data_IF_842707617740
#
_entry.id   IF_842707617740
#
_cell.length_a   1.000
_cell.length_b   1.000
_cell.length_c   1.000
_cell.angle_alpha   90.00
_cell.angle_beta   90.00
_cell.angle_gamma   90.00
#
_symmetry.space_group_name_H-M   'P 1'
#
loop_
_entity.id
_entity.type
_entity.pdbx_description
1 polymer ?
#
# COMPACT_ATOMS: atom_id res chain seq x y z
N UNK A 1 -21.74 -14.78 9.43
CA UNK A 1 -21.03 -15.81 8.69
C UNK A 1 -20.60 -15.84 6.64
N UNK A 2 -19.67 -15.59 6.34
CA UNK A 2 -19.98 -15.57 5.26
C UNK A 2 -20.25 -16.36 3.81
N UNK A 3 -21.02 -15.64 3.11
CA UNK A 3 -22.19 -16.10 2.52
C UNK A 3 -21.03 -17.14 0.90
N UNK A 4 -21.01 -18.21 1.02
CA UNK A 4 -20.09 -18.93 -0.02
C UNK A 4 -21.26 -18.79 -1.73
N UNK A 5 -19.91 -18.59 -2.74
CA UNK A 5 -20.88 -18.13 -3.97
C UNK A 5 -20.06 -19.63 -4.36
N UNK A 6 -20.88 -20.30 -5.17
CA UNK A 6 -20.28 -21.81 -5.45
C UNK A 6 -21.07 -21.65 -6.88
N UNK A 7 -22.04 -20.86 -7.80
CA UNK A 7 -22.53 -20.72 -9.18
C UNK A 7 -22.65 -19.40 -9.49
N UNK A 8 -21.75 -19.52 -11.01
CA UNK A 8 -22.17 -18.41 -11.73
C UNK A 8 -23.48 -17.59 -11.40
N UNK A 9 -24.46 -18.10 -11.60
CA UNK A 9 -26.24 -17.84 -11.75
C UNK A 9 -26.30 -16.66 -9.82
N UNK A 10 -25.32 -16.93 -9.25
CA UNK A 10 -24.75 -16.21 -7.78
C UNK A 10 -24.28 -14.97 -7.62
N UNK A 11 -23.11 -14.50 -9.31
CA UNK A 11 -22.71 -13.61 -9.14
C UNK A 11 -23.83 -12.16 -9.44
N UNK A 12 -23.53 -11.07 -9.44
CA UNK A 12 -24.23 -9.95 -9.64
C UNK A 12 -24.58 -10.06 -11.14
N UNK A 13 -25.99 -9.51 -11.29
CA UNK A 13 -26.21 -10.10 -12.71
C UNK A 13 -25.61 -8.26 -13.71
N UNK A 14 -24.98 -7.42 -12.53
CA UNK A 14 -23.99 -6.50 -13.46
C UNK A 14 -22.29 -6.98 -13.85
N UNK A 15 -22.37 -8.00 -13.20
CA UNK A 15 -20.78 -8.89 -14.09
C UNK A 15 -21.25 -9.56 -16.00
N UNK A 16 -20.55 -8.73 -16.51
CA UNK A 16 -20.22 -9.10 -18.18
C UNK A 16 -19.26 -9.03 -18.45
N UNK A 17 -18.87 -10.31 -18.86
CA UNK A 17 -17.15 -9.75 -19.42
C UNK A 17 -17.39 -9.44 -20.87
N UNK A 18 -18.14 -9.38 -21.50
CA UNK A 18 -18.30 -8.17 -22.63
C UNK A 18 -18.13 -6.70 -21.99
N UNK A 19 -18.10 -6.31 -21.21
CA UNK A 19 -17.65 -5.02 -20.50
C UNK A 19 -16.35 -4.93 -20.25
N UNK A 20 -15.58 -5.55 -20.84
CA UNK A 20 -13.97 -5.81 -20.43
C UNK A 20 -13.08 -5.56 -21.72
N UNK A 21 -13.91 -5.86 -22.75
CA UNK A 21 -13.42 -6.38 -24.26
C UNK A 21 -12.62 -5.11 -24.92
N UNK A 22 -12.92 -3.89 -24.37
CA UNK A 22 -12.52 -2.74 -24.73
C UNK A 22 -10.67 -2.71 -23.96
N UNK A 23 -10.46 -3.02 -22.98
CA UNK A 23 -9.29 -2.91 -22.30
C UNK A 23 -8.46 -3.61 -23.17
N UNK A 24 -8.39 -4.49 -24.09
CA UNK A 24 -7.06 -5.02 -24.89
C UNK A 24 -7.16 -3.96 -26.17
N UNK A 25 -7.66 -2.70 -26.45
CA UNK A 25 -7.55 -1.92 -27.14
C UNK A 25 -7.23 -0.39 -26.65
N UNK A 26 -7.08 -0.13 -25.14
CA UNK A 26 -6.91 0.67 -24.71
C UNK A 26 -5.24 1.07 -25.28
N UNK A 27 -4.84 2.96 -24.67
CA UNK A 27 -3.29 2.41 -24.87
C UNK A 27 -2.78 2.61 -23.73
N UNK A 28 -1.63 1.97 -23.43
CA UNK A 28 -1.18 1.46 -22.22
C UNK A 28 -1.04 2.44 -21.30
N UNK A 29 -1.03 3.93 -21.21
CA UNK A 29 -1.65 4.62 -20.25
C UNK A 29 -2.57 4.52 -19.62
N UNK A 30 -4.04 4.06 -20.66
CA UNK A 30 -5.04 4.13 -19.75
C UNK A 30 -5.21 2.75 -18.77
N UNK A 31 -4.76 1.28 -20.02
CA UNK A 31 -4.69 0.30 -19.38
C UNK A 31 -4.12 0.73 -18.00
N UNK A 32 -2.88 1.33 -17.52
CA UNK A 32 -2.34 1.66 -16.67
C UNK A 32 -2.92 2.14 -15.52
N UNK A 33 -3.94 3.09 -15.99
CA UNK A 33 -4.91 3.69 -14.95
C UNK A 33 -6.04 2.67 -14.78
N UNK A 34 -6.56 2.17 -15.36
CA UNK A 34 -7.64 1.13 -15.37
C UNK A 34 -7.36 -0.02 -13.71
N UNK A 35 -5.94 -0.04 -14.07
CA UNK A 35 -5.58 -1.27 -12.88
C UNK A 35 -5.38 0.01 -11.32
N UNK A 36 -4.51 0.98 -12.28
CA UNK A 36 -3.87 1.89 -10.72
C UNK A 36 -5.32 2.46 -9.49
N UNK A 37 -6.21 3.00 -10.16
CA UNK A 37 -7.52 3.00 -9.53
C UNK A 37 -7.95 2.06 -9.03
N UNK A 38 -8.16 0.87 -9.50
CA UNK A 38 -8.83 -0.33 -8.90
C UNK A 38 -8.11 -0.89 -8.01
N UNK A 39 -7.05 -0.71 -7.56
CA UNK A 39 -6.10 -1.18 -6.95
C UNK A 39 -6.55 -0.96 -5.04
N UNK A 40 -7.32 0.54 -5.46
CA UNK A 40 -8.59 0.88 -4.15
C UNK A 40 -9.19 0.47 -3.81
N UNK A 41 -9.90 -0.26 -5.11
CA UNK A 41 -11.19 -0.79 -4.74
C UNK A 41 -10.71 -2.15 -3.40
N UNK A 42 -9.56 -2.85 -4.25
CA UNK A 42 -9.19 -3.99 -3.26
C UNK A 42 -8.48 -3.93 -0.97
N UNK A 43 -8.67 -2.39 -1.42
CA UNK A 43 -8.02 -2.29 -0.01
C UNK A 43 -9.35 -1.21 0.69
N UNK A 44 -10.03 -0.69 0.04
CA UNK A 44 -11.48 0.27 0.47
C UNK A 44 -12.73 -0.64 0.29
N UNK A 45 -13.46 -1.15 1.39
CA UNK A 45 -14.71 -1.71 1.08
C UNK A 45 -15.37 -0.78 0.77
N UNK A 46 -16.20 -0.80 -0.58
CA UNK A 46 -17.52 0.18 -1.44
C UNK A 46 -18.52 -0.68 -0.88
N UNK A 47 -18.96 -0.65 0.49
CA UNK A 47 -20.60 -1.29 0.57
C UNK A 47 -21.70 -0.65 0.03
N UNK A 48 -21.80 0.86 -0.43
CA UNK A 48 -22.95 1.69 -0.61
C UNK A 48 -23.11 1.40 -2.04
N UNK A 49 -22.00 0.75 -3.47
CA UNK A 49 -22.18 0.37 -4.55
C UNK A 49 -20.79 -0.01 -4.38
N UNK A 50 -21.32 -2.02 -4.22
CA UNK A 50 -20.19 -3.23 -4.12
C UNK A 50 -20.34 -3.55 -5.67
N UNK A 51 -21.04 -3.62 -6.16
CA UNK A 51 -20.75 -3.81 -8.14
C UNK A 51 -20.25 -2.82 -9.00
N UNK A 52 -19.74 -1.59 -8.39
CA UNK A 52 -19.41 -0.23 -8.97
C UNK A 52 -18.50 -0.99 -10.38
N UNK A 53 -17.23 -1.72 -10.23
CA UNK A 53 -16.50 -2.13 -10.83
C UNK A 53 -17.07 -2.97 -12.00
N UNK A 54 -18.11 -3.75 -11.10
CA UNK A 54 -18.66 -4.66 -12.21
C UNK A 54 -19.69 -3.70 -13.35
N UNK A 55 -20.68 -2.93 -13.32
CA UNK A 55 -21.25 -2.38 -13.87
C UNK A 55 -20.52 -1.49 -14.62
N UNK A 56 -19.63 -1.08 -14.88
CA UNK A 56 -19.16 -0.37 -15.63
C UNK A 56 -17.66 -0.77 -16.70
N UNK A 57 -17.33 -2.18 -16.12
CA UNK A 57 -15.79 -2.58 -16.60
C UNK A 57 -14.98 -2.01 -17.15
N UNK A 58 -14.41 -2.02 -18.49
CA UNK A 58 -13.41 -0.99 -19.54
C UNK A 58 -14.11 0.94 -19.52
N UNK A 59 -15.32 0.80 -18.98
CA UNK A 59 -16.06 1.52 -19.13
C UNK A 59 -15.48 2.60 -17.76
N UNK A 60 -15.11 2.13 -16.16
CA UNK A 60 -14.39 2.67 -15.17
C UNK A 60 -14.48 4.03 -14.98
N UNK A 61 -15.52 4.66 -14.25
CA UNK A 61 -14.76 6.15 -14.72
C UNK A 61 -13.68 6.68 -14.38
N UNK A 62 -13.04 7.88 -15.06
CA UNK A 62 -11.55 8.29 -14.72
C UNK A 62 -12.01 8.96 -13.29
N UNK A 63 -12.75 8.60 -11.90
CA UNK A 63 -12.45 9.37 -11.02
C UNK A 63 -11.38 9.83 -9.78
N UNK A 64 -11.13 10.61 -9.20
CA UNK A 64 -9.88 11.02 -8.51
C UNK A 64 -9.40 10.64 -7.57
N UNK A 65 -9.87 9.43 -6.69
CA UNK A 65 -9.50 9.23 -5.35
C UNK A 65 -8.13 9.25 -5.23
N UNK A 66 -7.13 8.80 -6.62
CA UNK A 66 -5.80 8.66 -6.83
C UNK A 66 -5.10 9.71 -7.38
N UNK A 67 -5.48 10.44 -8.08
CA UNK A 67 -5.61 11.83 -9.06
C UNK A 67 -4.86 10.81 -10.26
N UNK A 68 -5.09 11.19 -11.32
CA UNK A 68 -4.43 10.63 -12.46
C UNK A 68 -2.78 10.66 -12.26
N UNK A 69 -1.78 8.79 -11.99
CA UNK A 69 -0.85 8.66 -12.15
C UNK A 69 0.46 9.15 -12.99
N UNK A 70 0.22 9.55 -13.98
CA UNK A 70 0.90 10.38 -14.95
C UNK A 70 0.60 12.02 -15.22
N UNK A 71 -0.61 12.82 -14.49
CA UNK A 71 -0.62 13.86 -14.35
C UNK A 71 -1.29 14.55 -15.22
N UNK A 72 -1.85 14.23 -16.89
CA UNK A 72 -2.25 14.59 -17.49
C UNK A 72 -3.66 14.25 -17.91
N UNK A 73 -4.29 14.02 -17.24
CA UNK A 73 -5.98 14.26 -16.99
C UNK A 73 -6.50 15.30 -16.39
N UNK A 74 -6.97 15.97 -16.59
CA UNK A 74 -7.56 17.70 -16.47
C UNK A 74 -8.91 17.09 -14.69
N UNK A 75 -8.31 16.79 -13.75
CA UNK A 75 -9.86 17.82 -12.67
C UNK A 75 -10.59 18.01 -13.49
N UNK A 76 -11.80 17.61 -12.55
CA UNK A 76 -13.16 17.96 -13.10
C UNK A 76 -13.22 19.43 -12.47
N UNK A 77 -14.14 20.53 -12.91
CA UNK A 77 -14.49 21.50 -12.57
C UNK A 77 -14.57 22.20 -11.49
N UNK A 78 -15.40 21.68 -10.48
CA UNK A 78 -16.29 21.13 -9.46
C UNK A 78 -15.39 21.01 -8.71
N UNK A 79 -14.34 20.41 -8.77
CA UNK A 79 -12.98 19.72 -7.77
C UNK A 79 -12.02 20.92 -7.73
N UNK A 80 -12.01 21.14 -8.81
CA UNK A 80 -10.67 22.71 -8.76
C UNK A 80 -11.45 23.65 -8.23
N UNK A 81 -12.98 23.88 -8.15
CA UNK A 81 -13.36 24.50 -7.72
C UNK A 81 -13.68 24.52 -5.68
N UNK A 82 -13.82 23.04 -5.79
CA UNK A 82 -13.27 22.44 -4.23
C UNK A 82 -12.00 22.92 -3.44
N UNK A 83 -11.28 22.83 -4.18
CA UNK A 83 -9.87 22.46 -4.13
C UNK A 83 -9.51 24.05 -3.61
N UNK A 84 -10.21 25.10 -4.91
CA UNK A 84 -9.84 26.69 -4.80
C UNK A 84 -10.22 26.78 -3.15
N UNK A 85 -11.64 26.04 -3.15
CA UNK A 85 -12.04 26.62 -1.76
C UNK A 85 -11.77 26.51 -0.53
N UNK A 86 -10.18 25.42 -0.23
CA UNK A 86 -9.82 24.96 0.45
C UNK A 86 -8.59 25.53 0.62
N UNK A 87 -7.87 25.71 -0.55
CA UNK A 87 -6.52 26.35 -0.39
C UNK A 87 -6.54 28.37 -0.67
N UNK A 88 -8.16 28.45 -0.58
CA UNK A 88 -8.49 30.37 -0.27
C UNK A 88 -8.37 30.31 1.17
N UNK A 89 -8.24 29.14 2.02
CA UNK A 89 -8.13 29.69 4.25
C UNK A 89 -6.72 29.24 4.19
N UNK A 90 -5.96 30.49 4.27
CA UNK A 90 -4.71 31.07 4.35
C UNK A 90 -4.73 29.90 5.14
N UNK A 91 -3.26 29.09 4.16
CA UNK A 91 -2.37 27.58 4.51
C UNK A 91 -1.17 28.41 5.58
N UNK A 92 -1.00 28.55 6.28
CA UNK A 92 0.66 28.89 6.94
C UNK A 92 1.88 28.03 6.01
N UNK A 93 2.69 28.63 5.64
CA UNK A 93 3.90 28.07 4.60
C UNK A 93 4.29 27.32 5.77
N UNK A 94 4.63 25.97 5.43
CA UNK A 94 5.17 24.54 5.98
C UNK A 94 6.15 24.80 5.91
N UNK A 95 6.81 24.79 7.16
CA UNK A 95 8.28 24.67 7.34
C UNK A 95 8.44 23.08 6.60
N UNK A 96 9.25 22.90 5.76
CA UNK A 96 9.89 21.58 4.80
C UNK A 96 11.12 21.23 5.18
N UNK A 97 11.16 19.80 4.80
CA UNK A 97 12.55 19.15 4.34
C UNK A 97 12.09 18.51 3.87
N UNK A 98 13.51 18.21 2.46
CA UNK A 98 12.99 17.17 1.71
C UNK A 98 12.92 15.72 1.95
N UNK A 99 12.31 14.82 1.56
CA UNK A 99 12.27 13.48 1.87
C UNK A 99 11.86 12.79 0.02
N UNK A 100 12.13 11.54 0.52
CA UNK A 100 11.84 10.50 -0.63
C UNK A 100 11.10 8.97 0.01
N UNK A 101 10.36 8.15 -0.80
CA UNK A 101 9.83 7.26 -0.26
C UNK A 101 10.30 6.09 0.54
N UNK A 102 9.79 6.32 1.49
CA UNK A 102 10.73 5.45 2.63
C UNK A 102 11.49 6.26 3.71
N UNK A 103 11.67 7.44 2.96
CA UNK A 103 12.85 7.69 3.79
C UNK A 103 12.49 9.44 4.42
N UNK A 104 11.89 9.50 5.38
CA UNK A 104 11.41 11.38 5.83
C UNK A 104 11.93 11.13 7.10
N UNK A 105 12.06 13.13 7.46
CA UNK A 105 12.39 13.44 8.31
C UNK A 105 11.13 12.86 9.60
N UNK A 106 12.14 12.96 11.00
CA UNK A 106 10.96 12.84 12.14
C UNK A 106 9.94 14.13 12.20
N UNK A 107 8.86 13.73 12.26
CA UNK A 107 7.67 14.50 12.14
C UNK A 107 7.61 14.83 13.51
N UNK A 108 6.72 15.81 14.14
CA UNK A 108 6.00 16.28 15.15
C UNK A 108 4.78 15.31 15.78
N UNK A 109 4.35 14.67 14.44
CA UNK A 109 3.04 13.74 14.54
C UNK A 109 3.97 12.26 15.41
N UNK A 110 5.28 11.48 14.40
CA UNK A 110 5.74 10.38 15.32
C UNK A 110 6.46 10.76 16.73
N UNK A 111 6.54 11.94 16.91
CA UNK A 111 6.93 12.51 18.79
C UNK A 111 5.83 12.24 19.83
N UNK A 112 4.56 13.05 18.94
CA UNK A 112 2.97 13.46 20.00
C UNK A 112 2.46 11.77 19.81
N UNK A 113 2.79 10.91 19.02
CA UNK A 113 2.59 9.02 19.02
C UNK A 113 3.45 8.75 20.16
N UNK A 114 4.65 8.43 19.93
CA UNK A 114 6.07 8.42 21.19
C UNK A 114 5.79 8.64 22.50
N UNK A 115 5.23 9.78 23.07
CA UNK A 115 4.69 10.45 23.97
C UNK A 115 3.48 9.82 24.95
N UNK A 116 2.73 8.80 23.89
CA UNK A 116 1.55 8.03 24.38
C UNK A 116 1.59 6.80 24.56
N UNK A 117 3.11 6.23 24.88
CA UNK A 117 3.29 4.92 24.38
C UNK A 117 4.22 4.29 25.78
N UNK A 118 4.09 3.13 26.59
CA UNK A 118 4.87 2.76 27.66
C UNK A 118 5.26 2.07 26.67
N UNK A 119 6.81 1.47 27.58
CA UNK A 119 7.24 0.50 26.95
C UNK A 119 6.84 -1.32 27.12
N UNK A 120 7.02 -2.01 26.37
CA UNK A 120 6.35 -3.23 26.88
C UNK A 120 7.49 -4.28 26.40
N UNK A 121 8.76 -3.66 26.85
CA UNK A 121 9.99 -4.82 26.66
C UNK A 121 11.06 -4.05 27.30
N UNK A 122 12.36 -4.19 27.18
CA UNK A 122 13.48 -3.33 27.42
C UNK A 122 13.39 -3.28 29.46
N UNK A 123 14.50 -2.66 30.11
CA UNK A 123 14.99 -2.36 31.06
C UNK A 123 13.97 -1.79 32.14
N UNK A 124 13.23 -0.56 31.18
CA UNK A 124 12.02 -0.10 31.85
C UNK A 124 10.65 0.05 31.36
N UNK A 125 10.39 -1.51 31.51
CA UNK A 125 9.32 -2.16 31.29
C UNK A 125 7.97 -1.67 31.79
N UNK A 126 7.20 -0.96 31.07
CA UNK A 126 5.65 -0.74 31.57
C UNK A 126 5.67 0.89 31.98
N UNK A 127 6.65 1.70 31.61
CA UNK A 127 6.92 2.95 31.91
C UNK A 127 6.87 4.02 30.44
N UNK A 128 6.62 5.05 29.74
CA UNK A 128 6.77 5.57 29.17
C UNK A 128 8.09 5.56 28.04
N UNK A 129 7.37 5.70 27.16
CA UNK A 129 9.24 5.96 26.36
C UNK A 129 9.64 6.92 26.38
N UNK A 130 8.95 8.33 26.30
CA UNK A 130 9.60 9.56 26.67
C UNK A 130 9.66 9.55 28.07
N UNK A 131 10.83 9.99 28.58
CA UNK A 131 11.01 10.44 29.67
C UNK A 131 11.62 11.82 30.12
N UNK A 132 10.92 12.32 30.92
CA UNK A 132 10.84 13.25 31.87
C UNK A 132 11.88 13.82 32.72
N UNK A 133 12.10 14.82 33.05
CA UNK A 133 13.75 15.17 33.68
C UNK A 133 13.38 14.49 35.43
N UNK A 134 11.99 14.52 35.85
CA UNK A 134 11.47 13.71 37.29
C UNK A 134 12.08 12.43 37.12
N UNK A 135 11.61 11.60 36.28
CA UNK A 135 12.13 9.95 36.23
C UNK A 135 13.45 9.99 35.76
N UNK A 136 14.16 10.41 35.36
CA UNK A 136 15.75 10.50 34.94
C UNK A 136 16.07 10.61 36.65
N UNK A 137 15.69 11.60 37.19
CA UNK A 137 16.88 11.86 38.19
C UNK A 137 16.92 10.70 39.04
N UNK A 138 15.26 9.95 39.73
CA UNK A 138 15.25 8.62 40.20
C UNK A 138 16.43 7.59 39.65
N UNK A 139 16.50 7.73 37.97
CA UNK A 139 17.47 6.47 37.62
C UNK A 139 18.57 7.43 37.88
N UNK A 140 19.39 8.41 37.74
CA UNK A 140 20.33 8.63 37.96
C UNK A 140 21.24 8.79 39.25
N UNK A 141 20.26 8.85 40.24
CA UNK A 141 20.89 9.05 41.85
C UNK A 141 20.48 7.43 42.35
N UNK A 142 20.33 6.22 41.77
CA UNK A 142 20.25 5.24 41.85
C UNK A 142 21.90 4.81 41.45
N UNK A 143 22.49 5.16 40.74
CA UNK A 143 24.04 5.17 40.36
C UNK A 143 24.21 3.49 40.18
N UNK A 144 23.31 2.92 39.34
CA UNK A 144 23.83 1.43 39.35
C UNK A 144 23.69 0.98 38.11
N UNK A 145 23.87 2.11 37.06
CA UNK A 145 24.06 1.42 35.66
C UNK A 145 22.09 1.46 34.81
N UNK A 146 21.76 1.72 35.68
CA UNK A 146 20.14 1.77 35.05
C UNK A 146 19.84 3.08 33.99
N UNK A 147 20.38 4.07 34.57
CA UNK A 147 20.37 5.13 33.87
C UNK A 147 21.04 5.28 31.77
N UNK A 148 22.06 4.30 31.97
CA UNK A 148 22.37 4.36 30.88
C UNK A 148 22.04 2.92 29.98
N UNK A 149 21.49 2.08 30.44
CA UNK A 149 20.84 1.05 29.89
C UNK A 149 19.54 1.47 29.29
N UNK A 150 18.69 2.41 30.20
CA UNK A 150 17.51 2.57 29.61
C UNK A 150 17.76 3.87 28.48
N UNK A 151 18.63 4.70 28.43
CA UNK A 151 18.45 5.74 27.73
C UNK A 151 19.34 5.53 26.25
N UNK A 152 19.79 4.21 26.40
CA UNK A 152 20.50 3.66 25.43
C UNK A 152 19.65 2.68 24.45
N UNK A 153 18.37 2.23 25.24
CA UNK A 153 17.63 1.15 24.32
C UNK A 153 16.96 1.82 23.10
N UNK A 154 16.91 1.35 22.38
CA UNK A 154 16.54 1.79 20.71
C UNK A 154 14.80 1.59 21.00
N UNK A 155 14.51 2.48 20.54
CA UNK A 155 12.90 2.70 21.01
C UNK A 155 12.13 1.57 19.88
N UNK A 156 12.17 1.69 18.99
CA UNK A 156 11.85 0.42 17.64
C UNK A 156 12.02 -0.98 18.31
N UNK A 157 12.44 -1.22 19.47
CA UNK A 157 12.47 -2.62 20.04
C UNK A 157 11.71 -2.32 21.45
N UNK A 158 11.31 -0.90 22.04
CA UNK A 158 10.14 -0.91 23.58
C UNK A 158 9.18 -1.14 22.93
N UNK A 159 8.45 -1.08 21.88
CA UNK A 159 6.75 -1.65 21.34
C UNK A 159 7.03 -1.50 20.07
N UNK A 160 5.75 -2.44 20.34
CA UNK A 160 5.52 -2.88 18.44
C UNK A 160 4.81 -1.90 18.03
N UNK A 161 4.03 -1.07 18.40
CA UNK A 161 3.64 -0.13 17.86
C UNK A 161 4.24 0.60 16.69
N UNK A 162 5.06 0.72 16.85
CA UNK A 162 6.96 1.93 16.08
C UNK A 162 6.94 1.00 14.89
N UNK A 163 6.20 1.27 13.57
CA UNK A 163 6.50 0.89 12.59
C UNK A 163 8.18 1.05 11.95
N UNK A 164 7.51 2.23 11.98
CA UNK A 164 9.20 2.92 11.07
C UNK A 164 10.16 3.28 12.27
N UNK A 165 11.79 2.57 11.71
CA UNK A 165 12.64 2.27 12.04
C UNK A 165 13.08 4.38 12.67
N UNK A 166 13.85 4.32 13.88
CA UNK A 166 13.99 5.72 14.06
C UNK A 166 15.31 5.92 14.17
N UNK A 167 15.97 6.75 13.47
CA UNK A 167 17.27 6.84 13.05
C UNK A 167 17.77 8.14 13.63
N UNK A 168 19.38 8.25 13.69
CA UNK A 168 19.81 9.64 13.76
C UNK A 168 20.74 9.54 12.72
N UNK A 169 20.90 10.88 11.96
CA UNK A 169 22.15 10.72 10.67
C UNK A 169 22.83 12.00 11.05
N UNK A 170 23.92 11.55 11.03
CA UNK A 170 25.09 13.02 11.07
C UNK A 170 25.51 13.29 9.54
N UNK A 171 25.29 14.54 9.38
CA UNK A 171 25.40 15.06 7.84
C UNK A 171 27.19 15.31 8.18
N UNK A 172 27.51 15.27 9.06
CA UNK A 172 28.75 15.38 9.08
C UNK A 172 29.82 14.22 7.83
N UNK A 173 29.23 13.16 8.32
CA UNK A 173 29.92 12.04 7.45
C UNK A 173 29.93 12.74 6.27
N UNK A 174 30.84 11.63 5.54
CA UNK A 174 30.24 11.47 4.18
C UNK A 174 29.44 10.81 3.27
N UNK A 175 28.83 10.84 2.40
CA UNK A 175 27.82 10.51 1.39
C UNK A 175 27.93 8.97 1.33
N UNK A 176 29.47 8.21 0.68
CA UNK A 176 29.69 7.03 0.85
C UNK A 176 29.66 5.97 1.92
N UNK A 177 30.06 6.82 2.82
CA UNK A 177 30.37 5.99 4.02
C UNK A 177 28.71 5.65 4.61
N UNK A 178 27.63 6.68 4.75
CA UNK A 178 26.66 7.09 5.17
C UNK A 178 25.81 5.64 4.25
N UNK A 179 25.92 5.79 2.71
CA UNK A 179 25.14 4.85 2.14
C UNK A 179 25.70 3.62 2.18
N UNK A 180 26.98 2.83 2.55
CA UNK A 180 27.59 2.00 2.81
C UNK A 180 27.49 1.27 3.89
N UNK A 181 27.11 2.27 4.94
CA UNK A 181 26.37 1.70 6.64
C UNK A 181 24.99 1.70 6.39
N UNK A 182 24.48 2.15 5.76
CA UNK A 182 23.02 2.06 5.18
C UNK A 182 22.85 0.42 4.60
N UNK A 183 23.26 0.30 3.70
CA UNK A 183 23.21 -1.08 3.06
C UNK A 183 23.97 -2.14 3.56
N UNK A 184 24.40 -1.91 5.00
CA UNK A 184 24.65 -2.96 5.50
C UNK A 184 23.98 -3.30 6.72
N UNK A 185 23.24 -2.03 7.17
CA UNK A 185 22.36 -2.00 8.32
C UNK A 185 21.02 -2.31 7.86
N UNK A 186 20.12 -2.19 6.70
CA UNK A 186 19.10 -2.44 6.21
C UNK A 186 18.43 -4.32 6.59
N UNK A 187 19.34 -5.29 6.10
CA UNK A 187 19.19 -6.51 6.05
C UNK A 187 19.16 -6.82 7.65
N UNK A 188 19.74 -6.56 8.10
CA UNK A 188 20.25 -6.94 10.02
C UNK A 188 19.18 -6.03 10.76
N UNK A 189 18.79 -5.14 10.52
CA UNK A 189 17.48 -4.34 11.60
C UNK A 189 16.35 -4.92 10.53
N UNK A 190 16.08 -5.54 9.30
CA UNK A 190 14.93 -6.50 8.75
C UNK A 190 15.14 -7.69 9.77
N UNK A 191 16.14 -7.87 9.78
CA UNK A 191 16.40 -9.40 11.00
C UNK A 191 15.79 -8.95 12.06
N UNK A 192 16.42 -8.25 12.53
CA UNK A 192 16.30 -8.08 14.18
C UNK A 192 14.99 -7.67 14.56
N UNK A 193 14.08 -6.71 13.84
CA UNK A 193 12.97 -6.37 13.82
C UNK A 193 11.86 -7.62 13.08
N UNK A 194 12.06 -8.89 12.73
CA UNK A 194 11.65 -9.26 11.88
C UNK A 194 10.76 -8.79 10.69
N UNK A 195 11.04 -8.35 10.63
CA UNK A 195 10.57 -7.33 8.70
C UNK A 195 11.22 -7.98 7.63
N UNK A 196 10.23 -8.82 6.43
CA UNK A 196 10.57 -9.46 5.56
C UNK A 196 11.30 -8.51 4.84
N UNK A 197 12.13 -8.79 3.78
CA UNK A 197 12.69 -8.38 2.73
C UNK A 197 11.95 -7.80 2.17
N UNK A 198 11.25 -6.81 1.31
CA UNK A 198 10.02 -6.81 0.41
C UNK A 198 10.54 -7.14 -0.80
N UNK A 199 9.46 -8.28 -1.43
CA UNK A 199 9.74 -8.78 -2.53
C UNK A 199 10.09 -7.94 -4.01
N UNK A 200 10.62 -8.55 -4.88
CA UNK A 200 10.82 -7.91 -6.28
C UNK A 200 9.57 -7.13 -6.52
N UNK A 201 9.88 -6.41 -7.17
CA UNK A 201 8.47 -5.82 -8.07
C UNK A 201 8.16 -6.81 -9.25
N UNK A 202 7.04 -6.51 -9.92
CA UNK A 202 7.06 -7.48 -11.10
C UNK A 202 7.88 -7.46 -11.93
N UNK A 203 8.38 -8.97 -12.80
CA UNK A 203 9.22 -9.16 -13.26
C UNK A 203 8.64 -8.83 -14.93
N UNK A 204 9.76 -8.46 -15.54
CA UNK A 204 9.48 -8.00 -17.51
C UNK A 204 8.91 -6.36 -17.84
N UNK A 205 9.15 -6.69 -18.35
CA UNK A 205 9.11 -4.82 -19.12
C UNK A 205 7.55 -4.86 -19.63
N UNK A 206 7.43 -3.67 -19.42
CA UNK A 206 5.65 -2.95 -19.59
C UNK A 206 4.68 -4.25 -20.69
N UNK A 207 5.51 -4.48 -21.78
CA UNK A 207 4.63 -5.47 -22.89
C UNK A 207 4.18 -6.83 -22.57
N UNK A 208 5.31 -7.13 -21.99
CA UNK A 208 4.99 -8.76 -21.00
C UNK A 208 3.80 -8.52 -19.94
N UNK A 209 3.99 -7.14 -18.97
CA UNK A 209 3.03 -7.29 -17.91
C UNK A 209 1.65 -6.75 -18.57
N UNK A 210 1.44 -6.18 -19.21
CA UNK A 210 0.27 -5.63 -20.30
C UNK A 210 -0.51 -7.39 -20.65
N UNK A 211 0.20 -8.05 -21.76
CA UNK A 211 -0.37 -9.34 -21.95
C UNK A 211 -0.75 -10.17 -20.79
N UNK A 212 0.12 -10.19 -19.65
CA UNK A 212 -0.40 -10.73 -18.52
C UNK A 212 -1.67 -10.56 -18.01
N UNK A 213 -1.96 -9.22 -17.63
CA UNK A 213 -3.08 -8.00 -17.36
C UNK A 213 -4.36 -8.50 -18.07
N UNK A 214 -4.03 -8.11 -19.49
CA UNK A 214 -5.76 -9.20 -20.31
C UNK A 214 -5.44 -10.92 -20.23
N UNK A 215 -4.53 -11.22 -20.41
CA UNK A 215 -4.98 -12.79 -20.39
C UNK A 215 -5.17 -13.41 -19.55
N UNK A 216 -4.69 -12.78 -18.01
CA UNK A 216 -5.67 -13.61 -16.69
C UNK A 216 -6.68 -12.71 -16.33
N UNK A 217 -7.01 -11.82 -17.35
CA UNK A 217 -8.03 -11.59 -16.95
C UNK A 217 -8.26 -10.20 -15.46
N UNK A 218 -7.24 -9.80 -15.63
CA UNK A 218 -6.84 -8.84 -14.01
C UNK A 218 -8.10 -7.89 -13.36
N UNK A 219 -8.27 -7.02 -14.66
CA UNK A 219 -9.13 -5.72 -14.26
C UNK A 219 -10.22 -6.73 -14.09
N UNK A 220 -11.23 -7.85 -14.74
CA UNK A 220 -12.55 -8.05 -13.98
C UNK A 220 -12.30 -9.06 -12.83
N UNK A 221 -11.20 -9.63 -12.78
CA UNK A 221 -10.86 -10.35 -10.88
C UNK A 221 -10.54 -9.17 -10.29
N UNK A 222 -10.36 -8.03 -10.55
CA UNK A 222 -10.20 -7.36 -9.37
C UNK A 222 -11.52 -6.87 -8.94
N UNK A 223 -12.70 -6.39 -10.10
CA UNK A 223 -13.71 -6.18 -9.56
C UNK A 223 -14.73 -6.80 -9.04
N UNK A 224 -14.01 -8.18 -9.04
CA UNK A 224 -15.11 -9.35 -8.93
C UNK A 224 -14.36 -9.63 -6.98
N UNK A 225 -13.40 -9.35 -6.70
CA UNK A 225 -12.66 -9.71 -5.58
C UNK A 225 -13.42 -8.28 -4.68
N UNK A 226 -13.41 -6.77 -5.13
CA UNK A 226 -13.79 -5.97 -4.57
C UNK A 226 -15.25 -5.91 -4.26
N UNK A 227 -15.95 -6.50 -5.25
CA UNK A 227 -17.41 -7.05 -4.87
C UNK A 227 -17.30 -8.38 -3.76
N UNK A 228 -16.68 -9.36 -3.66
CA UNK A 228 -16.43 -10.41 -2.71
C UNK A 228 -16.31 -9.32 -1.48
N UNK A 229 -15.20 -8.46 -1.27
CA UNK A 229 -15.05 -7.85 -0.19
C UNK A 229 -16.09 -6.94 0.44
N UNK A 230 -16.77 -6.11 -0.06
CA UNK A 230 -17.81 -5.55 0.16
C UNK A 230 -18.86 -6.06 0.38
N UNK A 231 -19.13 -7.51 0.18
CA UNK A 231 -20.78 -8.11 0.23
C UNK A 231 -20.23 -9.17 1.48
N UNK A 232 -19.12 -9.26 2.12
CA UNK A 232 -18.20 -9.99 2.81
C UNK A 232 -18.67 -11.60 2.62
N UNK A 233 -19.09 -11.80 1.02
CA UNK A 233 -18.97 -13.09 0.59
C UNK A 233 -17.73 -13.68 -0.09
N UNK A 234 -17.96 -15.18 -0.61
CA UNK A 234 -16.83 -15.65 -0.95
C UNK A 234 -16.44 -16.52 -2.06
N UNK A 235 -16.77 -15.97 -3.36
CA UNK A 235 -16.01 -16.62 -4.39
C UNK A 235 -15.22 -17.67 -4.86
N UNK A 236 -16.09 -18.99 -4.95
CA UNK A 236 -14.97 -20.20 -5.23
C UNK A 236 -14.22 -20.02 -6.36
N UNK A 237 -13.17 -20.86 -6.17
CA UNK A 237 -12.17 -20.88 -7.51
C UNK A 237 -12.56 -21.44 -8.94
N UNK A 238 -13.80 -22.33 -8.58
CA UNK A 238 -14.44 -22.75 -9.71
C UNK A 238 -15.32 -22.10 -10.69
N UNK A 239 -15.74 -20.99 -9.80
CA UNK A 239 -17.07 -20.14 -10.41
C UNK A 239 -15.92 -19.08 -10.54
N UNK A 240 -15.01 -18.62 -10.39
CA UNK A 240 -13.75 -17.70 -10.66
C UNK A 240 -13.47 -18.04 -12.39
N UNK A 241 -13.08 -19.22 -12.20
CA UNK A 241 -12.86 -19.62 -13.78
C UNK A 241 -13.50 -20.35 -14.69
N UNK A 242 -14.91 -20.69 -14.24
CA UNK A 242 -15.90 -20.04 -15.46
C UNK A 242 -16.31 -19.24 -15.80
N UNK A 243 -16.31 -18.25 -14.82
CA UNK A 243 -16.68 -16.64 -15.05
C UNK A 243 -15.89 -15.78 -15.96
N UNK A 244 -14.35 -16.22 -15.25
CA UNK A 244 -13.26 -15.46 -16.41
C UNK A 244 -12.70 -16.12 -17.46
N UNK A 245 -12.96 -17.53 -17.17
CA UNK A 245 -12.78 -18.16 -18.38
C UNK A 245 -13.60 -19.35 -19.28
N UNK A 246 -14.66 -18.60 -19.39
CA UNK A 246 -15.71 -19.67 -19.80
C UNK A 246 -15.54 -20.70 -21.03
N UNK A 247 -14.60 -20.41 -21.81
CA UNK A 247 -14.21 -21.01 -22.82
C UNK A 247 -13.15 -22.30 -22.49
N UNK A 248 -12.95 -22.22 -20.86
CA UNK A 248 -12.05 -23.12 -20.44
C UNK A 248 -10.40 -22.79 -20.60
N UNK A 249 -9.78 -21.71 -20.98
CA UNK A 249 -8.18 -21.23 -20.77
C UNK A 249 -7.84 -21.13 -20.20
N UNK A 250 -8.23 -21.16 -18.39
CA UNK A 250 -7.82 -21.52 -16.99
C UNK A 250 -8.64 -21.81 -16.55
N UNK A 251 -8.22 -22.90 -15.71
CA UNK A 251 -8.99 -24.15 -14.51
C UNK A 251 -8.71 -23.10 -13.35
N UNK A 252 -9.74 -23.94 -11.98
CA UNK A 252 -9.35 -23.36 -10.90
C UNK A 252 -7.63 -23.24 -10.22
N UNK A 253 -6.93 -24.51 -10.64
CA UNK A 253 -5.61 -24.49 -10.05
C UNK A 253 -4.97 -23.30 -10.57
N UNK A 254 -4.89 -22.39 -12.09
CA UNK A 254 -3.81 -21.77 -12.75
C UNK A 254 -4.67 -20.40 -12.10
N UNK A 255 -6.06 -20.08 -11.86
CA UNK A 255 -6.51 -18.86 -11.15
C UNK A 255 -5.46 -18.59 -9.26
N UNK A 256 -5.36 -19.82 -8.72
CA UNK A 256 -4.50 -20.24 -7.31
C UNK A 256 -3.15 -20.32 -7.73
N UNK A 257 -2.86 -20.62 -8.72
CA UNK A 257 -1.01 -20.82 -8.66
C UNK A 257 -0.44 -19.71 -9.48
N UNK A 258 -1.29 -18.71 -10.49
CA UNK A 258 -0.46 -17.79 -11.28
C UNK A 258 -1.27 -16.96 -11.06
N UNK A 259 -2.65 -16.80 -11.59
CA UNK A 259 -3.18 -15.40 -12.32
C UNK A 259 -3.26 -14.35 -10.53
N UNK A 260 -3.85 -14.79 -9.39
CA UNK A 260 -3.74 -14.49 -8.12
C UNK A 260 -2.49 -14.44 -7.53
N UNK A 261 -1.43 -14.74 -7.39
CA UNK A 261 0.05 -14.48 -7.30
C UNK A 261 0.83 -13.51 -7.96
N UNK A 262 0.17 -13.22 -9.44
CA UNK A 262 0.25 -11.83 -10.65
C UNK A 262 -0.24 -11.22 -10.31
N UNK A 263 -1.88 -10.91 -9.44
CA UNK A 263 -2.43 -9.96 -9.22
C UNK A 263 -1.66 -9.08 -7.47
N UNK A 264 -1.46 -10.31 -7.00
CA UNK A 264 -0.90 -9.66 -5.43
C UNK A 264 0.47 -9.08 -5.74
N UNK A 265 1.14 -9.61 -6.59
CA UNK A 265 2.27 -8.54 -7.16
C UNK A 265 2.39 -7.33 -7.78
N UNK A 266 1.53 -7.47 -9.00
CA UNK A 266 1.19 -6.46 -9.44
C UNK A 266 0.69 -4.82 -9.29
N UNK A 267 -0.17 -5.12 -8.48
CA UNK A 267 -0.92 -4.16 -7.24
C UNK A 267 0.04 -3.29 -6.10
N UNK A 268 1.11 -3.95 -6.09
CA UNK A 268 2.29 -3.35 -5.02
C UNK A 268 2.64 -2.07 -5.55
N UNK A 269 2.95 -1.36 -4.91
CA UNK A 269 3.51 0.17 -4.85
C UNK A 269 4.82 0.17 -6.02
N UNK A 270 5.28 -0.62 -5.62
CA UNK A 270 7.16 -0.72 -6.28
C UNK A 270 6.36 -1.31 -7.95
N UNK A 271 5.92 -2.01 -7.94
CA UNK A 271 5.24 -2.55 -9.23
C UNK A 271 4.51 -1.52 -10.35
N UNK A 272 3.52 -0.58 -9.56
CA UNK A 272 3.17 0.05 -10.18
C UNK A 272 3.76 1.21 -10.54
N UNK A 273 4.75 1.51 -9.11
CA UNK A 273 5.57 2.74 -9.42
C UNK A 273 7.00 2.56 -11.20
N UNK A 274 7.09 1.43 -11.37
CA UNK A 274 8.11 0.20 -11.87
C UNK A 274 7.51 0.94 -12.89
N UNK A 275 6.18 0.43 -13.37
CA UNK A 275 5.47 0.66 -14.94
C UNK A 275 5.12 1.84 -15.19
N UNK A 276 4.84 2.71 -13.87
CA UNK A 276 4.38 3.87 -14.43
C UNK A 276 5.69 4.62 -15.13
N UNK A 277 7.27 4.48 -14.69
CA UNK A 277 8.39 5.24 -14.81
C UNK A 277 8.22 4.20 -16.40
N UNK A 278 8.60 3.32 -16.90
CA UNK A 278 8.29 2.68 -17.97
C UNK A 278 7.80 3.80 -18.80
N UNK A 279 6.42 3.78 -18.52
CA UNK A 279 5.70 4.76 -19.22
C UNK A 279 5.63 5.93 -19.34
N UNK A 280 6.22 6.77 -18.68
CA UNK A 280 6.17 8.09 -18.33
C UNK A 280 7.12 8.89 -19.52
#
# INVERSE_FOLDING_TARGET
>A
MTKKISSKRDLPNSFSLEKYDDLENMSDKDLFRQLYWRCDDLTIKNTDCPDYGLQYGAKYPLNNNFGDPFGELKAEEWFLEKQKEYEYKTQPDLLKLSYGDGIKPLMRFELAFLNKINADKGHWKGKPIVVDDDLVGDLFTADNGMFWAVMREPVNLLSDVVENVMISVDLNNRDDLLIEAFTNLLPKWREELGIPEPDKPVSGDWESVRRKIIDYRIIPLIDLMSWESATDSKISLGVLAVSLFPDGEKESFAIAQTVKPFLDKIIRSDSLDKIRKELS
#
